data_IF_515340524523
#
_entry.id   IF_515340524523
#
_cell.length_a   1.000
_cell.length_b   1.000
_cell.length_c   1.000
_cell.angle_alpha   90.00
_cell.angle_beta   90.00
_cell.angle_gamma   90.00
#
_symmetry.space_group_name_H-M   'P 1'
#
loop_
_entity.id
_entity.type
_entity.pdbx_description
1 polymer ?
#
# COMPACT_ATOMS: atom_id res chain seq x y z
N UNK A 1 28.71 -19.43 12.65
CA UNK A 1 27.83 -19.26 14.17
C UNK A 1 26.94 -20.46 14.27
N UNK A 2 26.37 -20.50 15.37
CA UNK A 2 25.68 -21.45 15.24
C UNK A 2 24.07 -20.76 15.27
N UNK A 3 23.25 -21.55 14.11
CA UNK A 3 21.81 -20.68 13.97
C UNK A 3 21.04 -21.21 14.55
N UNK A 4 19.93 -20.15 15.09
CA UNK A 4 19.41 -19.56 16.09
C UNK A 4 17.76 -19.57 15.42
N UNK A 5 16.69 -20.47 16.02
CA UNK A 5 15.36 -20.16 15.67
C UNK A 5 14.73 -19.04 16.53
N UNK A 6 14.03 -18.23 15.35
CA UNK A 6 13.36 -16.88 15.76
C UNK A 6 12.88 -16.36 14.68
N UNK A 7 11.93 -15.55 15.36
CA UNK A 7 10.64 -14.81 14.28
C UNK A 7 11.52 -13.47 13.67
N UNK A 8 11.07 -13.14 12.44
CA UNK A 8 11.64 -11.79 11.97
C UNK A 8 10.59 -10.94 12.10
N UNK A 9 10.70 -9.71 12.64
CA UNK A 9 10.01 -8.66 12.82
C UNK A 9 9.47 -7.89 11.50
N UNK A 10 10.35 -8.33 10.13
CA UNK A 10 9.69 -7.63 9.34
C UNK A 10 8.68 -8.27 8.73
N UNK A 11 8.54 -9.49 8.53
CA UNK A 11 7.83 -10.66 7.83
C UNK A 11 6.92 -11.56 8.79
N UNK A 12 7.25 -11.81 10.15
CA UNK A 12 6.35 -12.51 10.97
C UNK A 12 6.53 -14.07 10.74
N UNK A 13 7.69 -14.32 10.09
CA UNK A 13 8.00 -15.75 9.91
C UNK A 13 8.92 -16.08 10.77
N UNK A 14 8.45 -17.52 11.16
CA UNK A 14 10.15 -18.32 12.24
C UNK A 14 10.62 -19.11 11.40
N UNK A 15 12.10 -19.00 11.38
CA UNK A 15 12.84 -19.86 10.78
C UNK A 15 14.72 -20.21 11.61
N UNK A 16 15.21 -20.70 11.29
CA UNK A 16 16.24 -20.98 11.85
C UNK A 16 17.56 -20.47 10.83
N UNK A 17 18.15 -19.56 11.38
CA UNK A 17 19.01 -18.62 10.78
C UNK A 17 20.12 -17.63 11.41
N UNK A 18 21.07 -17.42 10.79
CA UNK A 18 21.63 -16.09 11.79
C UNK A 18 21.31 -14.81 11.54
N UNK A 19 20.20 -13.98 11.91
CA UNK A 19 19.81 -12.49 12.17
C UNK A 19 20.62 -11.79 12.15
N UNK A 20 20.00 -11.01 11.39
CA UNK A 20 20.80 -9.13 11.85
C UNK A 20 19.38 -9.04 13.25
N UNK A 21 20.48 -8.44 14.08
CA UNK A 21 19.38 -7.82 14.99
C UNK A 21 20.25 -6.29 15.66
N UNK A 22 18.90 -5.73 15.86
CA UNK A 22 19.19 -4.15 16.59
C UNK A 22 19.19 -4.46 17.41
N UNK A 23 20.84 -4.19 18.11
CA UNK A 23 21.13 -4.40 19.75
C UNK A 23 20.13 -3.08 20.33
N UNK A 24 19.90 -2.54 20.22
CA UNK A 24 18.85 -0.84 20.67
C UNK A 24 17.99 -1.74 20.77
N UNK A 25 17.02 -1.57 19.81
CA UNK A 25 15.20 -2.04 19.81
C UNK A 25 15.18 -3.42 19.82
N UNK A 26 15.96 -4.72 19.75
CA UNK A 26 16.35 -6.16 20.15
C UNK A 26 15.09 -6.78 18.74
N UNK A 27 14.79 -5.83 17.20
CA UNK A 27 14.62 -6.40 16.79
C UNK A 27 15.58 -7.27 15.52
N UNK A 28 14.99 -8.70 15.41
CA UNK A 28 15.44 -9.57 14.47
C UNK A 28 15.00 -9.65 13.00
N UNK A 29 15.80 -9.81 12.00
CA UNK A 29 15.79 -9.56 10.64
C UNK A 29 16.29 -10.83 9.93
N UNK A 30 15.25 -11.74 9.03
CA UNK A 30 16.46 -12.36 8.45
C UNK A 30 16.90 -11.71 7.11
N UNK A 31 18.10 -11.82 6.61
CA UNK A 31 18.84 -11.16 5.48
C UNK A 31 18.51 -10.88 4.42
N UNK A 32 17.71 -11.78 4.15
CA UNK A 32 16.55 -10.76 2.71
C UNK A 32 15.99 -9.88 3.52
N UNK A 33 15.03 -10.12 4.58
CA UNK A 33 14.39 -9.70 4.65
C UNK A 33 14.60 -7.80 5.09
N UNK A 34 15.81 -7.63 5.39
CA UNK A 34 16.98 -6.25 5.47
C UNK A 34 16.17 -5.29 4.35
N UNK A 35 16.00 -6.05 2.89
CA UNK A 35 15.59 -5.73 2.08
C UNK A 35 14.62 -5.28 1.49
N UNK A 36 13.52 -5.56 2.04
CA UNK A 36 12.04 -5.59 1.70
C UNK A 36 12.24 -3.78 1.36
N UNK A 37 11.22 -4.16 0.03
CA UNK A 37 11.04 -2.65 -0.73
C UNK A 37 9.79 -1.71 0.22
N UNK A 38 10.31 -0.42 0.34
CA UNK A 38 8.92 0.04 1.43
C UNK A 38 7.77 0.76 0.82
N UNK A 39 7.85 0.97 -0.71
CA UNK A 39 6.62 1.22 -1.23
C UNK A 39 6.84 0.22 -2.85
N UNK A 40 5.46 0.03 -3.13
CA UNK A 40 5.50 -1.16 -3.95
C UNK A 40 4.03 -1.06 -4.77
N UNK A 41 3.79 -1.86 -5.80
CA UNK A 41 2.43 -2.00 -6.52
C UNK A 41 2.65 -3.31 -6.52
N UNK A 42 1.48 -3.69 -5.98
CA UNK A 42 0.66 -5.11 -6.00
C UNK A 42 -0.37 -5.21 -7.49
N UNK A 43 -0.14 -6.70 -8.40
CA UNK A 43 -1.06 -6.84 -9.56
C UNK A 43 -2.41 -6.65 -8.81
N UNK A 44 -3.41 -6.22 -9.50
CA UNK A 44 -4.57 -5.83 -9.66
C UNK A 44 -4.97 -5.41 -8.53
N UNK A 45 -4.20 -4.17 -7.87
CA UNK A 45 -4.44 -3.90 -6.71
C UNK A 45 -4.05 -2.14 -7.09
N UNK A 46 -5.02 -1.40 -7.20
CA UNK A 46 -4.69 0.36 -8.35
C UNK A 46 -3.90 1.05 -7.23
N UNK A 47 -3.41 1.24 -5.98
CA UNK A 47 -2.79 1.61 -4.90
C UNK A 47 -1.67 0.88 -4.68
N UNK A 48 -0.19 1.71 -4.32
CA UNK A 48 0.67 1.85 -3.46
C UNK A 48 0.17 1.16 -2.65
N UNK A 49 1.28 0.09 -2.05
CA UNK A 49 1.22 -0.31 -0.63
C UNK A 49 2.50 0.01 -0.09
N UNK A 50 2.24 0.87 1.29
CA UNK A 50 3.66 0.58 1.82
C UNK A 50 3.79 -0.21 2.87
N UNK A 51 5.22 -0.64 3.15
CA UNK A 51 5.90 -1.80 4.00
C UNK A 51 5.58 -0.63 5.54
N UNK A 52 4.55 -1.48 6.44
CA UNK A 52 4.79 -1.23 7.80
C UNK A 52 5.54 -2.32 8.91
N UNK A 53 5.60 -1.58 9.81
CA UNK A 53 6.52 -2.32 11.51
C UNK A 53 5.85 -3.35 11.49
N UNK A 54 4.27 -3.02 11.99
CA UNK A 54 3.57 -3.51 13.06
C UNK A 54 1.79 -2.94 12.47
N UNK A 55 0.93 -3.42 12.59
CA UNK A 55 -0.37 -2.95 12.40
C UNK A 55 -1.03 -2.72 13.76
N UNK A 56 -2.06 -2.06 13.38
CA UNK A 56 -2.89 -1.63 15.01
C UNK A 56 -3.74 -2.80 15.19
N UNK A 57 -3.71 -3.35 16.86
CA UNK A 57 -4.48 -4.17 17.16
C UNK A 57 -5.73 -5.07 17.10
N UNK A 58 -5.85 -6.05 16.29
CA UNK A 58 -6.62 -6.56 15.33
C UNK A 58 -6.94 -8.18 14.59
N UNK A 59 -7.54 -8.40 14.24
CA UNK A 59 -7.86 -9.50 13.23
C UNK A 59 -7.56 -9.34 11.95
N UNK A 60 -6.80 -9.24 10.97
CA UNK A 60 -6.09 -9.09 10.34
C UNK A 60 -5.55 -10.24 8.87
N UNK A 61 -6.86 -10.24 8.03
CA UNK A 61 -6.03 -11.52 6.84
C UNK A 61 -5.81 -10.51 5.46
N UNK A 62 -4.65 -11.68 5.43
CA UNK A 62 -3.87 -11.40 3.95
C UNK A 62 -5.09 -11.51 2.83
N UNK A 63 -4.67 -10.52 1.65
CA UNK A 63 -5.73 -10.24 0.90
C UNK A 63 -4.97 -11.29 0.13
N UNK A 64 -4.33 -11.60 -0.45
CA UNK A 64 -3.40 -12.71 -1.26
C UNK A 64 -3.51 -13.93 -0.91
N UNK A 65 -2.69 -14.55 0.27
CA UNK A 65 -3.47 -15.98 0.62
C UNK A 65 -4.35 -16.34 1.57
N UNK A 66 -4.78 -15.37 1.95
CA UNK A 66 -6.22 -15.29 2.89
C UNK A 66 -6.03 -16.33 4.45
N UNK A 67 -4.85 -16.06 4.51
CA UNK A 67 -4.11 -16.31 6.29
C UNK A 67 -4.37 -15.35 6.80
N UNK A 68 -4.59 -15.41 8.32
CA UNK A 68 -4.60 -14.48 9.85
C UNK A 68 -2.94 -14.13 9.35
N UNK A 69 -2.56 -12.23 9.58
CA UNK A 69 -1.72 -11.71 10.01
C UNK A 69 -1.78 -11.55 11.59
N UNK A 70 -0.21 -11.46 11.72
CA UNK A 70 0.11 -10.94 13.61
C UNK A 70 0.48 -9.86 12.94
N UNK A 71 -0.74 -8.72 13.76
CA UNK A 71 -0.55 -7.45 13.57
C UNK A 71 1.16 -6.81 14.53
N UNK A 72 1.58 -7.85 15.59
CA UNK A 72 2.73 -7.58 15.70
C UNK A 72 4.29 -7.20 14.97
N UNK A 73 4.11 -7.91 13.80
CA UNK A 73 4.68 -7.94 13.01
C UNK A 73 4.96 -7.20 11.63
N UNK A 74 6.11 -7.30 10.41
CA UNK A 74 5.85 -6.31 9.38
C UNK A 74 4.69 -7.11 8.29
N UNK A 75 4.16 -5.88 7.54
CA UNK A 75 3.31 -6.46 6.65
C UNK A 75 3.54 -5.00 5.48
N UNK A 76 2.39 -5.14 4.55
CA UNK A 76 1.76 -4.14 3.50
C UNK A 76 0.76 -3.74 3.91
N UNK A 77 0.63 -2.38 3.51
CA UNK A 77 -0.84 -1.84 3.85
C UNK A 77 -1.14 -0.91 2.70
N UNK A 78 -2.14 -0.67 2.68
CA UNK A 78 -2.67 0.22 1.10
C UNK A 78 -3.47 1.64 2.45
N UNK A 79 -2.93 2.64 1.77
CA UNK A 79 -3.16 4.25 3.19
C UNK A 79 -4.69 4.54 2.20
N UNK A 80 -5.14 4.21 1.16
CA UNK A 80 -6.33 4.39 0.45
C UNK A 80 -7.55 3.37 0.61
N UNK A 81 -7.56 1.89 0.64
CA UNK A 81 -7.86 0.61 0.84
C UNK A 81 -7.81 0.55 2.50
N UNK A 82 -8.54 0.81 3.53
CA UNK A 82 -8.23 0.99 5.10
C UNK A 82 -8.10 -0.95 5.28
N UNK A 83 -8.43 -2.08 4.56
CA UNK A 83 -8.63 -3.17 4.96
C UNK A 83 -7.87 -3.83 4.28
N UNK A 84 -6.95 -2.95 3.19
CA UNK A 84 -6.38 -3.99 1.91
C UNK A 84 -4.80 -3.89 2.84
N UNK A 85 -4.37 -5.84 3.33
CA UNK A 85 -3.40 -5.71 3.68
C UNK A 85 -2.93 -7.09 3.57
N UNK A 86 -0.96 -7.16 3.40
CA UNK A 86 -1.12 -8.55 2.61
C UNK A 86 0.78 -8.97 3.42
N UNK A 87 1.17 -9.84 3.46
CA UNK A 87 1.87 -10.49 4.39
C UNK A 87 3.13 -9.59 3.46
N UNK A 88 4.30 -10.00 4.35
CA UNK A 88 5.21 -8.90 3.70
C UNK A 88 6.39 -9.75 2.88
N UNK A 89 6.23 -11.33 2.80
CA UNK A 89 6.33 -12.27 1.71
C UNK A 89 5.21 -12.58 0.40
N UNK A 90 4.27 -12.18 0.96
CA UNK A 90 3.15 -12.48 -0.02
C UNK A 90 3.37 -11.30 -0.99
N UNK A 91 3.59 -10.26 -0.53
CA UNK A 91 3.05 -8.85 -0.98
C UNK A 91 4.74 -8.90 -1.99
N UNK A 92 5.48 -9.44 -1.89
CA UNK A 92 7.00 -9.50 -2.58
C UNK A 92 7.42 -10.63 -3.20
N UNK A 93 6.16 -12.29 -3.34
CA UNK A 93 6.01 -12.76 -4.29
C UNK A 93 5.82 -12.57 -5.61
N UNK A 94 7.63 -13.05 -6.15
CA UNK A 94 7.57 -12.34 -7.82
C UNK A 94 6.34 -12.46 -8.98
N UNK A 95 5.12 -13.43 -8.54
CA UNK A 95 4.03 -13.11 -9.52
C UNK A 95 3.07 -12.12 -9.00
N UNK A 96 3.62 -11.78 -7.49
CA UNK A 96 1.99 -10.61 -7.09
C UNK A 96 2.79 -9.40 -7.15
N UNK A 97 4.19 -8.69 -7.88
CA UNK A 97 4.05 -7.05 -7.85
C UNK A 97 5.34 -7.54 -9.24
N UNK A 98 5.32 -6.09 -9.83
CA UNK A 98 6.15 -5.61 -10.69
C UNK A 98 7.88 -5.85 -10.53
N UNK A 99 8.21 -5.78 -9.14
CA UNK A 99 9.44 -5.74 -8.47
C UNK A 99 10.22 -4.07 -8.72
N UNK A 100 9.44 -3.56 -8.29
CA UNK A 100 9.67 -2.03 -8.72
C UNK A 100 9.65 -1.27 -7.05
N UNK A 101 10.85 -0.88 -6.86
CA UNK A 101 10.65 0.12 -5.35
C UNK A 101 10.10 1.36 -5.87
N UNK A 102 9.39 1.94 -5.00
CA UNK A 102 8.07 3.35 -5.73
C UNK A 102 8.59 3.76 -4.35
N UNK A 103 9.52 3.94 -3.57
CA UNK A 103 9.17 4.90 -2.13
C UNK A 103 10.04 6.20 -2.92
N UNK A 104 9.90 7.25 -2.42
CA UNK A 104 10.29 8.54 -2.95
C UNK A 104 10.02 9.03 -4.93
N UNK A 105 9.57 7.82 -5.54
CA UNK A 105 8.87 8.50 -6.60
C UNK A 105 7.86 9.05 -6.34
N UNK A 106 7.13 9.91 -7.04
CA UNK A 106 5.60 10.51 -6.94
C UNK A 106 4.71 9.46 -7.45
N UNK A 107 3.49 9.88 -6.82
CA UNK A 107 2.41 9.36 -7.46
C UNK A 107 1.90 10.44 -8.49
N UNK A 108 1.99 9.27 -9.92
CA UNK A 108 1.04 10.45 -10.95
C UNK A 108 -0.43 10.02 -10.62
N UNK A 109 -0.45 11.68 -9.70
CA UNK A 109 -1.58 12.29 -9.84
C UNK A 109 -2.13 12.33 -11.47
N UNK A 110 -2.56 11.19 -12.04
CA UNK A 110 -3.71 11.76 -13.22
C UNK A 110 -4.79 13.14 -12.02
N UNK A 111 -4.53 14.12 -12.62
CA UNK A 111 -5.90 14.62 -12.25
C UNK A 111 -7.16 14.12 -12.78
N UNK A 112 -7.49 13.31 -12.32
CA UNK A 112 -9.37 13.06 -12.31
C UNK A 112 -10.12 13.79 -12.39
N UNK A 113 -10.18 15.22 -12.85
CA UNK A 113 -10.78 15.77 -12.36
C UNK A 113 -12.47 15.46 -12.20
N UNK A 114 -13.15 16.00 -11.18
CA UNK A 114 -14.48 15.07 -10.65
C UNK A 114 -15.60 15.10 -11.73
N UNK A 115 -15.10 16.20 -12.86
CA UNK A 115 -16.13 16.23 -14.24
C UNK A 115 -15.52 16.15 -15.13
N UNK A 116 -16.44 16.17 -16.31
CA UNK A 116 -16.24 15.83 -17.59
C UNK A 116 -16.16 16.90 -18.40
N UNK A 117 -15.69 17.74 -18.98
CA UNK A 117 -15.49 18.91 -19.89
C UNK A 117 -16.50 18.31 -20.89
N UNK A 118 -17.78 19.29 -21.24
CA UNK A 118 -18.68 18.62 -22.14
C UNK A 118 -18.38 19.72 -23.35
N UNK A 119 -18.14 20.96 -23.37
CA UNK A 119 -17.56 22.18 -23.96
C UNK A 119 -17.23 23.34 -23.22
N UNK A 120 -17.03 24.45 -23.96
CA UNK A 120 -16.79 25.33 -22.87
C UNK A 120 -17.51 26.20 -21.76
N UNK A 121 -17.52 26.15 -20.73
CA UNK A 121 -18.41 26.79 -19.63
C UNK A 121 -19.49 25.55 -19.85
N UNK A 122 -19.30 24.11 -19.61
CA UNK A 122 -20.29 23.30 -20.04
C UNK A 122 -19.88 22.00 -19.00
N UNK A 123 -20.12 21.68 -17.83
CA UNK A 123 -19.06 20.41 -17.42
C UNK A 123 -20.54 19.18 -17.32
N UNK A 124 -20.00 18.40 -16.55
CA UNK A 124 -20.58 16.73 -16.36
C UNK A 124 -20.22 16.42 -15.21
N UNK A 125 -20.66 17.09 -13.92
CA UNK A 125 -19.93 16.78 -12.58
C UNK A 125 -20.47 15.45 -11.94
N UNK A 126 -19.46 14.87 -11.58
CA UNK A 126 -19.84 13.50 -10.65
C UNK A 126 -21.22 13.56 -9.89
N UNK A 127 -21.66 14.80 -9.24
CA UNK A 127 -22.84 14.41 -8.54
C UNK A 127 -23.99 15.03 -9.13
N UNK A 128 -24.10 15.41 -10.59
CA UNK A 128 -25.23 15.72 -11.36
C UNK A 128 -25.28 15.09 -12.54
N UNK A 129 -24.90 13.55 -12.94
CA UNK A 129 -24.85 12.52 -13.63
C UNK A 129 -26.14 12.90 -14.67
N UNK A 130 -26.79 13.33 -14.43
CA UNK A 130 -28.21 13.58 -15.64
C UNK A 130 -28.46 14.60 -16.29
N UNK A 131 -27.43 15.72 -15.71
CA UNK A 131 -27.62 17.21 -16.34
C UNK A 131 -26.27 17.54 -16.61
N UNK A 132 -26.19 18.55 -17.42
CA UNK A 132 -24.61 19.61 -17.18
C UNK A 132 -24.97 20.84 -16.22
N UNK A 133 -23.89 20.94 -15.98
CA UNK A 133 -23.56 22.07 -15.71
C UNK A 133 -23.24 23.40 -15.69
N UNK A 134 -23.93 24.49 -16.03
CA UNK A 134 -23.14 25.73 -16.87
C UNK A 134 -22.65 26.78 -15.85
N UNK A 135 -21.54 27.11 -16.68
CA UNK A 135 -20.68 28.42 -15.53
C UNK A 135 -21.26 29.81 -15.86
N UNK A 136 -22.19 30.72 -15.71
CA UNK A 136 -22.61 31.81 -15.22
C UNK A 136 -21.96 32.37 -15.40
N UNK A 137 -21.27 33.50 -16.54
CA UNK A 137 -20.31 34.47 -16.13
C UNK A 137 -21.04 35.51 -15.41
N UNK A 138 -20.09 36.45 -14.48
CA UNK A 138 -21.31 37.84 -13.71
C UNK A 138 -21.37 38.90 -14.66
N UNK A 139 -21.52 38.88 -15.83
CA UNK A 139 -21.66 39.82 -16.92
C UNK A 139 -23.17 40.14 -17.21
N UNK A 140 -24.38 39.31 -17.12
CA UNK A 140 -25.44 39.29 -17.42
C UNK A 140 -26.31 39.76 -16.45
N UNK A 141 -26.19 40.63 -15.82
CA UNK A 141 -27.63 41.65 -14.49
C UNK A 141 -27.88 42.79 -15.19
N UNK A 142 -28.58 42.95 -15.90
CA UNK A 142 -29.23 44.37 -16.30
C UNK A 142 -30.96 44.23 -16.95
#
# INVERSE_FOLDING_TARGET
>A
ARPISFTCDACGTRDEGSPYLCPLCFLMYHQDCINLPQVININRHDHRVSHTNSLVFGDWICDICRKEINWRYGSYCCKICPNYVVHSRCATRNDVWDGKELQGVPEEVVDILPFRVIEDGVINHFSHKNHNIILIEDDAIV
#
